data_IF_472848671878
#
_entry.id   IF_472848671878
#
_cell.length_a   1.000
_cell.length_b   1.000
_cell.length_c   1.000
_cell.angle_alpha   90.00
_cell.angle_beta   90.00
_cell.angle_gamma   90.00
#
_symmetry.space_group_name_H-M   'P 1'
#
loop_
_entity.id
_entity.type
_entity.pdbx_description
1 polymer ?
#
# COMPACT_ATOMS: atom_id res chain seq x y z
N UNK A 1 -11.53 -15.14 -0.86
CA UNK A 1 -10.36 -14.46 -0.30
C UNK A 1 -9.45 -15.18 0.24
N UNK A 2 -7.90 -15.03 0.61
CA UNK A 2 -6.71 -14.93 0.85
C UNK A 2 -6.05 -14.01 2.11
N UNK A 3 -5.41 -14.22 2.64
CA UNK A 3 -4.84 -14.07 3.81
C UNK A 3 -3.67 -13.60 2.88
N UNK A 4 -2.88 -12.62 3.10
CA UNK A 4 -1.72 -12.25 2.17
C UNK A 4 -1.41 -11.22 3.79
N UNK A 5 0.15 -11.06 3.68
CA UNK A 5 1.09 -10.51 4.60
C UNK A 5 1.96 -8.82 3.11
N UNK A 6 1.71 -7.78 3.64
CA UNK A 6 2.24 -6.57 3.18
C UNK A 6 3.38 -6.17 4.01
N UNK A 7 4.40 -5.95 3.61
CA UNK A 7 5.20 -5.36 4.20
C UNK A 7 5.23 -3.88 3.66
N UNK A 8 5.13 -2.47 4.34
CA UNK A 8 4.59 -1.44 4.15
C UNK A 8 6.00 -1.07 5.19
N UNK A 9 6.98 0.32 4.21
CA UNK A 9 7.66 1.21 5.15
C UNK A 9 6.72 2.32 5.68
N UNK A 10 7.27 2.36 6.68
CA UNK A 10 6.91 3.30 7.79
C UNK A 10 8.46 3.78 8.61
N UNK A 11 7.92 5.30 8.19
CA UNK A 11 8.83 6.55 8.49
C UNK A 11 8.54 7.50 8.56
N UNK A 12 9.23 8.57 8.47
CA UNK A 12 9.64 10.06 8.25
C UNK A 12 11.03 10.61 8.14
N UNK A 13 11.15 11.58 8.15
CA UNK A 13 12.49 12.34 7.06
C UNK A 13 13.75 12.02 8.31
N UNK A 14 13.84 11.14 9.55
CA UNK A 14 14.72 11.06 10.60
C UNK A 14 14.80 9.25 10.48
N UNK A 15 14.10 8.58 9.74
CA UNK A 15 14.08 7.43 9.24
C UNK A 15 12.91 6.54 9.52
N UNK A 16 13.33 4.88 9.22
CA UNK A 16 11.76 3.90 8.91
C UNK A 16 12.71 3.01 9.20
N UNK A 17 11.27 2.28 8.70
CA UNK A 17 11.42 0.10 9.14
C UNK A 17 10.02 -0.09 8.09
N UNK A 18 10.53 -1.41 8.08
CA UNK A 18 9.30 -2.10 7.13
C UNK A 18 8.41 -3.37 8.35
N UNK A 19 7.24 -2.26 8.22
CA UNK A 19 6.05 -3.37 9.40
C UNK A 19 5.28 -4.16 8.26
N UNK A 20 4.62 -5.51 8.94
CA UNK A 20 4.27 -6.66 8.31
C UNK A 20 2.74 -6.46 9.25
N UNK A 21 1.96 -6.05 7.69
CA UNK A 21 0.38 -5.75 7.92
C UNK A 21 -0.28 -7.57 6.98
N UNK A 22 -1.11 -8.08 7.88
CA UNK A 22 -1.76 -9.03 7.67
C UNK A 22 -3.55 -8.54 6.82
N UNK A 23 -3.65 -8.82 5.37
CA UNK A 23 -5.11 -8.31 4.99
C UNK A 23 -5.71 -9.79 4.38
N UNK A 24 -6.99 -9.88 4.27
CA UNK A 24 -7.54 -10.74 3.03
C UNK A 24 -7.57 -10.36 1.76
N UNK A 25 -7.42 -10.48 0.91
CA UNK A 25 -7.32 -10.22 -0.67
C UNK A 25 -8.37 -11.05 -1.15
N UNK A 26 -8.89 -9.95 -2.10
CA UNK A 26 -9.87 -10.57 -3.11
C UNK A 26 -9.85 -10.38 -4.56
N UNK A 27 -10.24 -11.23 -5.47
CA UNK A 27 -10.15 -11.25 -6.99
C UNK A 27 -10.75 -9.69 -7.22
N UNK A 28 -9.39 -8.76 -8.16
CA UNK A 28 -9.80 -7.82 -8.64
C UNK A 28 -9.29 -6.49 -7.75
N UNK A 29 -8.71 -6.83 -6.83
CA UNK A 29 -8.25 -6.13 -5.91
C UNK A 29 -6.99 -5.78 -6.46
N UNK A 30 -6.44 -4.09 -6.45
CA UNK A 30 -5.18 -3.72 -6.64
C UNK A 30 -4.24 -3.04 -5.75
N UNK A 31 -3.29 -3.14 -6.00
CA UNK A 31 -2.13 -2.28 -4.63
C UNK A 31 -2.71 -1.81 -3.92
N UNK A 32 -3.43 -0.45 -4.78
CA UNK A 32 -3.59 0.45 -3.76
C UNK A 32 -5.02 -0.17 -2.91
N UNK A 33 -5.93 -1.02 -3.30
CA UNK A 33 -7.02 -1.11 -2.71
C UNK A 33 -6.69 -2.24 -0.81
N UNK A 34 -5.46 -2.79 -1.28
CA UNK A 34 -4.72 -2.95 0.11
C UNK A 34 -3.99 -1.95 1.32
N UNK A 35 -3.66 -1.28 0.24
CA UNK A 35 -3.24 -0.40 1.00
C UNK A 35 -4.24 0.87 1.59
N UNK A 36 -4.80 0.95 1.30
CA UNK A 36 -6.18 1.35 1.88
C UNK A 36 -6.95 1.25 3.00
N UNK A 37 -7.11 -0.37 2.70
CA UNK A 37 -7.75 -1.24 3.73
C UNK A 37 -7.18 -1.37 5.11
N UNK A 38 -4.93 -1.67 4.89
CA UNK A 38 -4.37 -1.65 5.58
C UNK A 38 -4.43 0.14 6.23
N UNK A 39 -4.49 1.22 5.83
CA UNK A 39 -4.64 2.35 6.35
C UNK A 39 -6.17 2.32 7.11
N UNK A 40 -6.96 2.14 6.82
CA UNK A 40 -8.48 2.54 7.69
C UNK A 40 -8.58 1.57 8.69
N UNK A 41 -8.27 0.16 8.56
CA UNK A 41 -8.51 -1.15 9.64
C UNK A 41 -7.31 -0.84 10.52
N UNK A 42 -6.13 -0.86 10.16
CA UNK A 42 -5.10 -1.46 11.30
C UNK A 42 -3.93 0.37 11.46
N UNK A 43 -3.78 0.90 10.50
CA UNK A 43 -2.69 1.89 10.06
C UNK A 43 -3.60 3.73 9.63
N UNK A 44 -4.33 4.09 10.36
CA UNK A 44 -4.60 5.49 9.90
C UNK A 44 -4.00 6.62 10.14
N UNK A 45 -2.96 6.59 10.40
CA UNK A 45 -1.74 7.42 10.06
C UNK A 45 -1.02 6.89 8.83
N UNK A 46 -1.07 5.92 8.15
CA UNK A 46 -0.47 5.73 7.07
C UNK A 46 -0.48 6.83 6.20
N UNK A 47 0.60 7.18 5.79
CA UNK A 47 0.69 8.32 4.29
C UNK A 47 0.79 7.43 3.25
N UNK A 48 -0.73 7.50 2.13
CA UNK A 48 -0.72 7.23 0.84
C UNK A 48 -0.61 8.56 -0.27
N UNK A 49 0.07 8.32 -1.18
CA UNK A 49 -0.12 9.40 -2.18
C UNK A 49 -1.29 8.75 -3.22
N UNK A 50 -2.45 9.08 -3.08
CA UNK A 50 -3.29 8.49 -4.53
C UNK A 50 -4.25 9.57 -5.16
N UNK A 51 -4.78 9.17 -6.21
CA UNK A 51 -5.81 9.82 -6.62
C UNK A 51 -6.61 9.30 -7.49
N UNK A 52 -6.49 8.90 -9.11
CA UNK A 52 -7.08 8.22 -10.09
C UNK A 52 -7.25 7.22 -10.15
N UNK A 53 -6.60 6.37 -9.40
CA UNK A 53 -7.39 4.82 -8.88
C UNK A 53 -7.52 3.45 -10.57
N UNK A 54 -6.72 4.63 -11.55
CA UNK A 54 -7.51 3.91 -12.95
C UNK A 54 -5.61 3.96 -13.53
N UNK A 55 -4.91 4.04 -12.59
CA UNK A 55 -3.11 3.68 -13.25
C UNK A 55 -2.86 4.85 -14.80
N UNK A 56 -2.83 5.84 -14.48
CA UNK A 56 -2.76 6.98 -15.32
C UNK A 56 -1.97 8.57 -14.75
N UNK A 57 -2.77 8.56 -13.96
CA UNK A 57 -1.81 10.03 -13.12
C UNK A 57 -0.59 9.60 -12.39
N UNK A 58 -0.31 8.61 -12.49
CA UNK A 58 1.20 8.79 -11.50
C UNK A 58 1.26 8.80 -10.10
N UNK A 59 0.33 9.42 -9.33
CA UNK A 59 0.14 9.72 -8.10
C UNK A 59 0.42 8.50 -7.02
N UNK A 60 -0.08 7.36 -7.38
CA UNK A 60 -0.04 5.99 -6.53
C UNK A 60 1.63 5.65 -7.24
N UNK A 61 2.37 6.29 -7.55
CA UNK A 61 4.01 5.36 -7.78
C UNK A 61 4.56 5.10 -6.61
N UNK A 62 4.94 3.71 -6.54
CA UNK A 62 5.43 3.21 -5.47
C UNK A 62 6.71 2.18 -5.68
N UNK A 63 8.13 1.64 -4.99
CA UNK A 63 8.41 0.41 -5.15
C UNK A 63 7.20 -0.61 -4.27
N UNK A 64 7.31 -1.40 -5.75
CA UNK A 64 6.59 -2.69 -5.24
C UNK A 64 7.33 -4.17 -5.65
N UNK A 65 7.79 -4.82 -4.74
CA UNK A 65 8.90 -5.55 -4.69
C UNK A 65 9.82 -5.63 -5.53
N UNK A 66 10.80 -4.19 -5.16
CA UNK A 66 11.86 -3.86 -5.89
C UNK A 66 11.51 -3.73 -6.57
N UNK A 67 10.51 -3.14 -7.51
CA UNK A 67 10.11 -2.51 -8.79
C UNK A 67 9.09 -1.32 -8.84
N UNK A 68 9.23 -0.08 -9.50
CA UNK A 68 8.64 1.14 -9.36
C UNK A 68 7.39 0.38 -10.14
N UNK A 69 6.09 1.10 -9.74
CA UNK A 69 5.03 0.36 -10.12
C UNK A 69 3.92 1.51 -9.75
N UNK A 70 3.21 1.41 -10.40
CA UNK A 70 1.47 1.92 -9.82
C UNK A 70 1.14 0.99 -9.11
N UNK A 71 0.14 1.65 -7.31
CA UNK A 71 -0.48 0.38 -6.84
C UNK A 71 -1.61 0.44 -7.31
#
# INVERSE_FOLDING_TARGET
>A
MALRTFKLFRGDASGGELLDYKIEVEKGMVVLDAIHRIQTEQANDLAVRWNCKAGKCGSCSMEINGKPKLA
#
